data_IF_556798870567
#
_entry.id   IF_556798870567
#
_cell.length_a   1.000
_cell.length_b   1.000
_cell.length_c   1.000
_cell.angle_alpha   90.00
_cell.angle_beta   90.00
_cell.angle_gamma   90.00
#
_symmetry.space_group_name_H-M   'P 1'
#
loop_
_entity.id
_entity.type
_entity.pdbx_description
1 polymer ?
#
# COMPACT_ATOMS: atom_id res chain seq x y z
N UNK A 1 3.43 -22.91 8.35
CA UNK A 1 2.77 -21.64 8.55
C UNK A 1 1.47 -21.62 9.02
N UNK A 2 0.93 -20.98 10.23
CA UNK A 2 -0.60 -20.95 10.83
C UNK A 2 -1.00 -19.85 10.01
N UNK A 3 -1.60 -19.63 9.19
CA UNK A 3 -2.55 -18.33 8.21
C UNK A 3 -3.12 -17.99 9.65
N UNK A 4 -3.54 -16.87 10.39
CA UNK A 4 -4.05 -16.14 11.41
C UNK A 4 -4.94 -15.53 10.66
N UNK A 5 -6.13 -16.43 10.05
CA UNK A 5 -7.33 -16.10 9.41
C UNK A 5 -8.81 -15.14 10.47
N UNK A 6 -8.55 -15.60 11.77
CA UNK A 6 -9.21 -15.59 12.83
C UNK A 6 -8.82 -14.02 13.53
N UNK A 7 -7.70 -13.91 13.64
CA UNK A 7 -6.84 -12.49 14.02
C UNK A 7 -7.60 -10.86 13.15
N UNK A 8 -8.57 -10.27 13.77
CA UNK A 8 -8.81 -9.21 12.90
C UNK A 8 -7.74 -8.42 13.19
N UNK A 9 -7.37 -7.50 12.32
CA UNK A 9 -5.86 -6.54 12.29
C UNK A 9 -6.41 -5.76 13.15
N UNK A 10 -5.56 -5.06 13.67
CA UNK A 10 -5.47 -3.70 14.45
C UNK A 10 -5.49 -2.69 13.73
N UNK A 11 -6.42 -1.59 14.67
CA UNK A 11 -6.13 -0.25 14.15
C UNK A 11 -4.86 -0.01 13.24
N UNK A 12 -3.48 -0.08 14.05
CA UNK A 12 -2.00 -0.38 13.27
C UNK A 12 -2.11 -0.67 12.17
N UNK A 13 -2.08 -2.20 12.09
CA UNK A 13 -2.04 -3.08 10.90
C UNK A 13 -2.50 -2.32 9.46
N UNK A 14 -3.80 -1.61 10.18
CA UNK A 14 -4.57 -1.58 9.21
C UNK A 14 -4.14 0.15 8.51
N UNK A 15 -3.61 0.72 9.62
CA UNK A 15 -3.14 2.08 8.79
C UNK A 15 -1.82 1.83 8.31
N UNK A 16 -0.79 0.80 8.94
CA UNK A 16 0.72 0.49 8.04
C UNK A 16 0.34 0.00 6.77
N UNK A 17 -1.06 -0.98 6.49
CA UNK A 17 -1.79 -1.35 5.19
C UNK A 17 -2.10 0.01 4.22
N UNK A 18 -2.52 0.61 4.63
CA UNK A 18 -2.83 1.77 4.02
C UNK A 18 -2.31 3.08 3.56
N UNK A 19 -1.14 3.09 4.33
CA UNK A 19 0.23 3.63 4.17
C UNK A 19 0.91 3.10 3.28
N UNK A 20 1.65 1.99 3.08
CA UNK A 20 2.24 0.94 1.93
C UNK A 20 1.18 1.18 0.74
N UNK A 21 0.01 1.11 1.00
CA UNK A 21 -0.89 1.22 -0.56
C UNK A 21 -0.91 2.77 -1.57
N UNK A 22 -1.04 3.57 0.32
CA UNK A 22 -0.69 5.13 -0.61
C UNK A 22 0.66 5.29 -0.92
N UNK A 23 1.11 4.84 -0.26
CA UNK A 23 3.09 4.80 -1.16
C UNK A 23 2.95 4.41 -2.33
N UNK A 24 2.73 3.20 -2.86
CA UNK A 24 2.51 2.20 -3.67
C UNK A 24 1.81 2.92 -4.74
N UNK A 25 0.79 3.44 -4.39
CA UNK A 25 0.09 4.40 -5.70
C UNK A 25 0.73 5.83 -5.71
N UNK A 26 1.69 6.76 -4.58
CA UNK A 26 1.74 7.77 -5.32
C UNK A 26 2.88 7.67 -6.15
N UNK A 27 3.54 6.65 -5.82
CA UNK A 27 5.11 5.73 -6.66
C UNK A 27 4.94 5.76 -8.08
N UNK A 28 3.89 4.82 -7.91
CA UNK A 28 2.88 4.48 -9.68
C UNK A 28 2.76 5.43 -10.48
N UNK A 29 2.10 6.53 -9.75
CA UNK A 29 1.41 7.37 -10.31
C UNK A 29 2.50 8.46 -10.99
N UNK A 30 3.28 9.06 -9.88
CA UNK A 30 4.81 9.98 -10.55
C UNK A 30 5.52 9.05 -10.93
N UNK A 31 6.01 7.73 -11.13
CA UNK A 31 6.26 7.08 -12.26
C UNK A 31 5.75 7.22 -13.76
N UNK A 32 4.78 7.38 -13.78
CA UNK A 32 3.40 6.87 -14.77
C UNK A 32 3.89 8.50 -15.78
N UNK A 33 3.70 9.32 -14.64
CA UNK A 33 3.90 10.60 -15.27
C UNK A 33 5.01 11.28 -15.48
N UNK A 34 6.61 10.71 -15.11
CA UNK A 34 7.85 11.17 -15.24
C UNK A 34 7.91 10.18 -16.84
N UNK A 35 7.20 9.29 -16.82
CA UNK A 35 7.44 8.23 -18.19
C UNK A 35 7.04 8.81 -19.59
N UNK A 36 5.74 10.02 -18.72
CA UNK A 36 4.99 10.64 -20.81
C UNK A 36 6.33 11.87 -21.08
N UNK A 37 6.17 11.39 -22.71
CA UNK A 37 6.91 12.30 -23.19
C UNK A 37 6.42 13.68 -23.21
N UNK A 38 6.49 14.77 -22.44
CA UNK A 38 5.97 15.84 -23.00
C UNK A 38 6.50 16.70 -24.03
#
# INVERSE_FOLDING_TARGET
MRYNWERAPTAFERHRKALAAAILIAGGVGLMLAALPL
#
